data_IF_929884153921
#
_entry.id   IF_929884153921
#
_cell.length_a   1.000
_cell.length_b   1.000
_cell.length_c   1.000
_cell.angle_alpha   90.00
_cell.angle_beta   90.00
_cell.angle_gamma   90.00
#
_symmetry.space_group_name_H-M   'P 1'
#
loop_
_entity.id
_entity.type
_entity.pdbx_description
1 polymer ?
#
# COMPACT_ATOMS: atom_id res chain seq x y z
N UNK A 1 22.08 55.01 -5.49
CA UNK A 1 22.04 53.77 -5.12
C UNK A 1 20.61 52.79 -5.17
N UNK A 2 20.85 52.00 -6.56
CA UNK A 2 19.68 51.27 -6.43
C UNK A 2 19.93 50.03 -5.46
N UNK A 3 18.60 49.86 -4.71
CA UNK A 3 18.14 48.54 -4.13
C UNK A 3 18.26 47.39 -4.79
N UNK A 4 18.81 45.84 -4.07
CA UNK A 4 18.94 44.98 -4.85
C UNK A 4 17.22 44.19 -4.78
N UNK A 5 16.66 44.33 -5.97
CA UNK A 5 15.19 43.59 -6.34
C UNK A 5 15.60 42.24 -5.80
N UNK A 6 14.67 41.66 -4.70
CA UNK A 6 14.32 40.58 -4.09
C UNK A 6 13.41 39.79 -5.60
N UNK A 7 13.94 38.98 -6.43
CA UNK A 7 12.83 38.15 -6.63
C UNK A 7 12.68 37.16 -5.66
N UNK A 8 11.05 37.60 -5.44
CA UNK A 8 10.36 35.90 -5.39
C UNK A 8 10.03 35.27 -6.32
N UNK A 9 10.40 33.85 -6.23
CA UNK A 9 10.70 32.70 -7.14
C UNK A 9 8.51 32.49 -6.56
N UNK A 10 7.81 32.15 -7.35
CA UNK A 10 6.65 31.93 -7.20
C UNK A 10 6.84 29.91 -6.28
N UNK A 11 5.80 30.43 -5.23
CA UNK A 11 6.60 29.16 -4.30
C UNK A 11 5.56 27.92 -5.03
N UNK A 12 6.08 26.94 -4.74
CA UNK A 12 5.81 25.77 -5.88
C UNK A 12 4.58 25.37 -5.16
N UNK A 13 3.35 25.22 -5.35
CA UNK A 13 2.31 25.26 -5.44
C UNK A 13 2.16 23.51 -4.86
N UNK A 14 1.97 23.54 -3.39
CA UNK A 14 2.25 21.64 -3.39
C UNK A 14 0.50 21.26 -3.80
N UNK A 15 0.61 20.86 -5.13
CA UNK A 15 -0.50 20.28 -5.92
C UNK A 15 -0.72 19.34 -5.21
N UNK A 16 -2.04 19.76 -4.69
CA UNK A 16 -3.07 18.66 -4.23
C UNK A 16 -2.85 17.10 -4.60
N UNK A 17 -2.01 15.79 -4.25
CA UNK A 17 -2.11 14.64 -4.93
C UNK A 17 -3.15 13.90 -5.52
N UNK A 18 -3.20 14.20 -6.70
CA UNK A 18 -3.73 13.50 -7.91
C UNK A 18 -4.50 12.53 -7.08
N UNK A 19 -5.53 11.73 -6.97
CA UNK A 19 -6.34 10.57 -6.96
C UNK A 19 -5.59 9.53 -8.07
N UNK A 20 -4.67 8.84 -7.47
CA UNK A 20 -4.50 7.49 -8.84
C UNK A 20 -5.37 6.86 -9.20
N UNK A 21 -5.70 6.96 -10.92
CA UNK A 21 -6.74 6.14 -11.21
C UNK A 21 -6.55 4.56 -11.97
N UNK A 22 -7.51 3.80 -12.27
CA UNK A 22 -6.79 2.58 -13.04
C UNK A 22 -5.18 1.98 -12.64
N UNK A 23 -4.41 1.86 -14.37
CA UNK A 23 -3.61 0.91 -14.07
C UNK A 23 -2.52 1.25 -13.16
N UNK A 24 -2.52 2.87 -13.03
CA UNK A 24 -1.59 3.75 -11.77
C UNK A 24 -1.30 3.35 -11.02
N UNK A 25 -2.28 2.44 -10.69
CA UNK A 25 -2.07 1.81 -9.26
C UNK A 25 -1.72 0.06 -9.22
N UNK A 26 -1.13 -0.31 -10.71
CA UNK A 26 -0.88 -1.58 -10.62
C UNK A 26 0.68 -1.50 -10.94
N UNK A 27 1.52 -1.17 -10.72
CA UNK A 27 2.76 -0.63 -11.17
C UNK A 27 3.62 -2.71 -10.83
N UNK A 28 4.81 -2.58 -12.27
CA UNK A 28 5.13 -3.91 -11.73
C UNK A 28 5.64 -4.41 -10.48
N UNK A 29 6.10 -3.54 -9.24
CA UNK A 29 5.89 -4.29 -7.93
C UNK A 29 5.54 -3.04 -7.07
N UNK A 30 4.74 -3.42 -5.91
CA UNK A 30 4.47 -2.34 -5.32
C UNK A 30 4.64 -3.31 -3.73
N UNK A 31 5.09 -2.39 -2.79
CA UNK A 31 5.25 -2.32 -1.16
C UNK A 31 4.34 -2.38 -0.59
N UNK A 32 3.31 -2.75 0.34
CA UNK A 32 2.71 -2.16 1.15
C UNK A 32 3.35 -2.34 2.80
N UNK A 33 3.30 -1.63 2.91
CA UNK A 33 3.70 -1.98 4.92
C UNK A 33 2.49 -1.62 5.76
N UNK A 34 2.05 -2.68 6.36
CA UNK A 34 1.37 -2.63 7.51
C UNK A 34 1.47 -1.74 8.44
N UNK A 35 1.12 -0.47 9.22
CA UNK A 35 1.25 0.63 10.26
C UNK A 35 1.04 -0.38 11.30
N UNK A 36 0.44 -1.08 11.55
CA UNK A 36 0.09 -1.86 13.00
C UNK A 36 0.58 -3.74 12.83
N UNK A 37 0.59 -3.99 14.21
CA UNK A 37 1.12 -5.61 13.69
C UNK A 37 -0.11 -6.06 13.89
N UNK A 38 -0.34 -7.58 13.20
CA UNK A 38 -1.64 -8.30 12.78
C UNK A 38 -2.92 -7.21 12.20
N UNK A 39 -2.32 -5.99 11.52
CA UNK A 39 -3.51 -4.98 10.56
C UNK A 39 -3.62 -5.89 9.70
N UNK A 40 -5.05 -6.67 8.97
CA UNK A 40 -5.44 -6.71 7.73
C UNK A 40 -5.36 -5.99 6.71
N UNK A 41 -5.13 -4.72 7.25
CA UNK A 41 -5.56 -3.42 6.12
C UNK A 41 -4.79 -3.91 4.78
N UNK A 42 -3.47 -3.56 4.84
CA UNK A 42 -2.51 -4.24 3.87
C UNK A 42 -3.03 -5.13 2.88
N UNK A 43 -3.08 -6.34 3.46
CA UNK A 43 -4.34 -7.37 2.85
C UNK A 43 -5.66 -7.11 2.52
N UNK A 44 -6.47 -6.43 2.75
CA UNK A 44 -7.53 -6.16 2.33
C UNK A 44 -7.18 -4.36 1.29
N UNK A 45 -6.59 -4.13 1.38
CA UNK A 45 -6.12 -3.17 0.15
C UNK A 45 -5.47 -3.30 -0.87
N UNK A 46 -4.66 -4.57 -0.83
CA UNK A 46 -4.00 -5.20 -2.18
C UNK A 46 -5.37 -6.48 -2.49
N UNK A 47 -6.25 -6.76 -1.75
CA UNK A 47 -7.25 -7.42 -2.30
C UNK A 47 -8.29 -6.57 -3.39
N UNK A 48 -8.61 -5.33 -2.86
CA UNK A 48 -9.28 -4.37 -3.70
C UNK A 48 -8.50 -3.87 -5.03
N UNK A 49 -7.30 -4.21 -4.67
CA UNK A 49 -6.84 -3.84 -6.29
C UNK A 49 -6.19 -5.33 -6.94
N UNK A 50 -6.65 -6.21 -6.70
CA UNK A 50 -7.08 -7.77 -7.56
C UNK A 50 -8.18 -7.42 -8.73
N UNK A 51 -7.23 -7.75 -10.19
CA UNK A 51 -8.27 -8.05 -11.06
C UNK A 51 -9.51 -9.24 -10.83
N UNK A 52 -10.11 -9.15 -11.15
CA UNK A 52 -11.33 -10.69 -11.22
C UNK A 52 -11.40 -10.90 -12.85
N UNK A 53 -10.85 -12.85 -12.58
CA UNK A 53 -11.27 -12.93 -13.79
C UNK A 53 -10.99 -14.46 -13.80
N UNK A 54 -10.05 -15.30 -14.95
CA UNK A 54 -9.98 -16.62 -14.74
C UNK A 54 -9.28 -17.01 -14.68
N UNK A 55 -7.91 -15.77 -14.44
CA UNK A 55 -6.16 -16.04 -14.81
C UNK A 55 -6.37 -15.85 -12.65
N UNK A 56 -5.76 -17.37 -11.88
CA UNK A 56 -5.70 -16.72 -10.60
C UNK A 56 -4.59 -15.92 -10.43
N UNK A 57 -4.53 -15.61 -8.67
CA UNK A 57 -3.26 -15.09 -8.06
C UNK A 57 -2.97 -16.05 -7.29
N UNK A 58 -1.46 -15.80 -7.66
CA UNK A 58 -0.34 -16.37 -6.84
C UNK A 58 -0.41 -15.64 -5.53
N UNK A 59 -0.67 -16.16 -4.30
CA UNK A 59 -0.51 -16.04 -2.97
C UNK A 59 0.71 -16.50 -2.17
N UNK A 60 1.81 -15.88 -1.73
CA UNK A 60 2.92 -16.73 -1.22
C UNK A 60 3.02 -16.36 -0.11
N UNK A 61 3.06 -17.30 1.59
CA UNK A 61 2.84 -16.68 2.72
C UNK A 61 4.43 -17.56 3.30
N UNK A 62 5.37 -17.08 3.90
CA UNK A 62 6.22 -17.46 4.70
C UNK A 62 5.67 -18.05 6.31
N UNK A 63 6.50 -18.38 7.01
CA UNK A 63 5.84 -19.08 8.23
C UNK A 63 5.66 -18.21 9.50
N UNK A 64 6.73 -17.23 9.34
CA UNK A 64 6.46 -16.13 10.58
C UNK A 64 5.10 -14.97 9.90
N UNK A 65 4.97 -14.68 8.55
CA UNK A 65 3.70 -13.64 8.46
C UNK A 65 2.22 -14.70 8.88
N UNK A 66 2.54 -15.45 8.30
CA UNK A 66 1.43 -16.83 8.77
C UNK A 66 1.27 -16.56 10.30
N UNK A 67 1.76 -16.57 10.88
CA UNK A 67 1.91 -16.63 12.18
C UNK A 67 1.59 -14.84 12.74
N UNK A 68 1.90 -14.14 12.24
CA UNK A 68 1.95 -12.51 12.90
C UNK A 68 0.71 -11.72 12.22
N UNK A 69 0.33 -12.20 10.84
CA UNK A 69 -1.18 -11.55 9.61
C UNK A 69 -1.97 -12.82 10.00
N UNK A 70 -1.40 -13.60 10.43
CA UNK A 70 -2.86 -14.75 9.62
C UNK A 70 -2.45 -15.25 8.55
N UNK A 71 -3.53 -16.21 8.01
CA UNK A 71 -3.72 -17.22 6.58
C UNK A 71 -4.83 -16.32 6.09
N UNK A 72 -4.99 -15.86 4.45
CA UNK A 72 -6.27 -15.34 3.54
C UNK A 72 -7.33 -16.57 4.04
N UNK A 73 -8.57 -16.26 4.78
CA UNK A 73 -9.32 -17.26 4.43
C UNK A 73 -10.92 -16.80 3.80
N UNK A 74 -10.66 -17.07 2.80
CA UNK A 74 -11.47 -16.70 1.10
C UNK A 74 -13.34 -16.82 1.73
N UNK A 75 -13.33 -17.72 2.36
CA UNK A 75 -14.75 -17.65 2.37
C UNK A 75 -15.16 -16.75 3.19
N UNK A 76 -14.17 -16.13 4.46
CA UNK A 76 -14.85 -15.11 5.07
C UNK A 76 -14.69 -13.80 4.50
N UNK A 77 -14.42 -13.66 3.41
CA UNK A 77 -13.84 -12.27 2.66
C UNK A 77 -15.07 -11.91 1.85
N UNK A 78 -16.13 -12.67 1.60
CA UNK A 78 -17.53 -12.53 0.85
C UNK A 78 -17.41 -11.84 -0.09
N UNK A 79 -18.36 -10.57 -0.56
CA UNK A 79 -17.92 -10.25 -1.56
C UNK A 79 -16.87 -9.25 -2.30
N UNK A 80 -15.75 -8.95 -1.15
CA UNK A 80 -14.43 -9.02 -1.55
C UNK A 80 -13.84 -10.01 -2.52
N UNK A 81 -13.36 -10.79 -2.04
CA UNK A 81 -13.21 -12.07 -2.73
C UNK A 81 -14.14 -12.30 -3.54
N UNK A 82 -15.27 -12.24 -3.66
CA UNK A 82 -15.60 -12.67 -4.88
C UNK A 82 -15.20 -13.00 -6.26
N UNK A 83 -15.46 -13.96 -7.01
CA UNK A 83 -14.68 -13.96 -8.38
C UNK A 83 -12.89 -13.76 -8.09
N UNK A 84 -12.43 -13.99 -7.08
CA UNK A 84 -11.16 -13.52 -7.15
C UNK A 84 -10.40 -15.48 -7.11
N UNK A 85 -9.92 -15.95 -8.31
CA UNK A 85 -8.85 -17.16 -7.86
C UNK A 85 -7.83 -17.14 -7.17
N UNK A 86 -7.10 -17.60 -5.69
CA UNK A 86 -6.37 -17.85 -5.39
C UNK A 86 -5.52 -18.86 -5.22
N UNK A 87 -4.50 -19.14 -5.30
CA UNK A 87 -3.31 -20.19 -5.50
C UNK A 87 -2.68 -19.93 -4.05
N UNK A 88 -2.91 -20.24 -3.03
CA UNK A 88 -2.15 -20.03 -1.72
C UNK A 88 -0.69 -21.12 -1.94
N UNK A 89 0.02 -20.22 -0.87
CA UNK A 89 1.37 -21.00 -1.31
C UNK A 89 1.65 -20.95 -0.22
N UNK A 90 2.30 -21.52 0.98
CA UNK A 90 3.13 -21.77 1.87
C UNK A 90 4.02 -22.43 1.83
N UNK A 91 5.13 -21.61 2.81
CA UNK A 91 6.51 -21.82 2.56
C UNK A 91 7.07 -21.37 4.24
N UNK A 92 8.33 -22.36 4.05
CA UNK A 92 8.99 -21.95 5.64
C UNK A 92 9.67 -21.01 5.86
N UNK A 93 10.33 -20.43 5.13
CA UNK A 93 11.42 -19.03 5.05
C UNK A 93 11.24 -17.75 3.68
N UNK A 94 11.51 -16.65 4.35
CA UNK A 94 11.09 -15.69 3.39
C UNK A 94 12.06 -15.79 2.05
N UNK A 95 13.46 -16.89 2.03
CA UNK A 95 13.68 -16.76 0.65
C UNK A 95 13.21 -17.60 -0.51
N UNK A 96 11.71 -18.21 0.43
CA UNK A 96 11.38 -19.07 -0.34
C UNK A 96 10.06 -18.99 -0.88
N UNK A 97 9.61 -17.73 0.03
CA UNK A 97 8.90 -16.70 -0.71
C UNK A 97 8.87 -15.98 -2.07
N UNK A 98 10.18 -15.06 -1.82
CA UNK A 98 11.19 -14.52 -2.59
C UNK A 98 11.16 -15.23 -4.15
N UNK A 99 11.65 -16.51 -3.71
CA UNK A 99 11.64 -17.50 -4.90
C UNK A 99 10.30 -18.01 -5.69
N UNK A 100 9.62 -18.36 -5.00
CA UNK A 100 8.41 -18.63 -5.02
C UNK A 100 7.77 -17.36 -6.33
N UNK A 101 7.75 -16.16 -5.90
CA UNK A 101 7.32 -14.81 -6.16
C UNK A 101 7.93 -14.53 -7.83
N UNK A 102 9.21 -14.80 -7.70
CA UNK A 102 10.23 -14.78 -8.97
C UNK A 102 9.89 -15.35 -10.15
N UNK A 103 9.10 -16.80 -9.70
CA UNK A 103 8.95 -17.94 -10.74
C UNK A 103 7.04 -17.35 -11.17
N UNK A 104 6.27 -16.95 -10.02
CA UNK A 104 5.20 -16.48 -10.57
C UNK A 104 5.36 -15.17 -11.72
N UNK A 105 6.23 -14.38 -11.03
CA UNK A 105 6.25 -12.79 -12.09
C UNK A 105 6.82 -13.37 -13.35
N UNK A 106 7.17 -14.86 -13.56
CA UNK A 106 7.44 -15.04 -14.53
C UNK A 106 6.38 -16.00 -15.70
N UNK A 107 5.03 -16.14 -14.88
CA UNK A 107 4.37 -16.50 -15.40
C UNK A 107 3.44 -15.80 -15.97
N UNK A 108 3.03 -15.61 -17.36
CA UNK A 108 1.75 -14.80 -17.93
C UNK A 108 0.74 -15.67 -17.84
N UNK A 109 0.12 -17.09 -17.13
CA UNK A 109 -1.34 -17.29 -16.66
C UNK A 109 -1.44 -16.68 -15.40
N UNK A 110 -0.98 -15.93 -14.57
CA UNK A 110 -0.91 -15.24 -13.36
C UNK A 110 -1.75 -13.87 -13.82
N UNK A 111 -2.78 -13.56 -12.84
CA UNK A 111 -2.98 -12.54 -13.05
C UNK A 111 -2.51 -11.44 -12.12
N UNK A 112 -2.09 -11.66 -11.21
CA UNK A 112 -0.81 -11.27 -9.81
C UNK A 112 -0.11 -12.15 -9.13
N UNK A 113 0.85 -11.39 -8.54
CA UNK A 113 1.46 -12.40 -7.48
C UNK A 113 1.61 -11.49 -6.41
N UNK A 114 1.29 -12.13 -5.10
CA UNK A 114 1.44 -11.07 -3.95
C UNK A 114 1.85 -12.33 -2.97
N UNK A 115 3.18 -11.68 -2.01
CA UNK A 115 4.27 -11.91 -1.38
C UNK A 115 3.91 -11.49 0.22
N UNK A 116 4.12 -12.21 0.93
CA UNK A 116 3.95 -11.97 2.34
C UNK A 116 5.60 -12.17 3.19
N UNK A 117 6.28 -11.21 4.00
CA UNK A 117 7.51 -11.49 4.38
C UNK A 117 7.34 -10.60 5.75
N UNK A 118 7.65 -10.95 6.91
CA UNK A 118 7.54 -10.22 8.01
C UNK A 118 9.14 -10.06 8.47
N UNK A 119 9.22 -8.71 9.08
CA UNK A 119 10.75 -8.32 9.51
C UNK A 119 11.38 -7.90 8.37
N UNK A 120 12.49 -7.71 8.83
CA UNK A 120 13.30 -7.25 7.93
C UNK A 120 14.54 -8.35 7.23
N UNK A 121 14.43 -9.56 6.91
CA UNK A 121 15.12 -10.66 6.68
C UNK A 121 16.27 -10.62 5.87
N UNK A 122 17.46 -10.69 5.99
CA UNK A 122 18.82 -10.93 5.30
C UNK A 122 18.14 -10.86 3.49
N UNK A 123 17.21 -11.72 3.22
CA UNK A 123 17.53 -12.58 1.93
C UNK A 123 16.33 -11.32 1.03
N UNK A 124 15.49 -10.47 2.30
CA UNK A 124 14.96 -9.72 1.61
C UNK A 124 15.53 -8.38 1.42
N UNK A 125 16.51 -8.25 0.11
CA UNK A 125 17.41 -7.11 0.11
C UNK A 125 16.82 -6.19 -0.82
N UNK A 126 17.63 -4.87 -1.93
CA UNK A 126 17.15 -4.38 -2.78
C UNK A 126 17.32 -5.09 -4.12
N UNK A 127 18.45 -6.09 -4.39
CA UNK A 127 19.03 -6.89 -5.06
C UNK A 127 17.74 -7.81 -5.64
N UNK A 128 16.96 -8.46 -4.62
CA UNK A 128 15.71 -9.61 -4.89
C UNK A 128 14.23 -8.65 -5.10
N UNK A 129 14.08 -7.53 -4.40
CA UNK A 129 13.59 -6.19 -4.84
C UNK A 129 13.57 -6.42 -6.50
N UNK A 130 14.36 -5.63 -7.07
CA UNK A 130 14.69 -5.41 -7.84
C UNK A 130 14.31 -6.45 -8.96
N UNK A 131 15.33 -7.81 -8.76
CA UNK A 131 14.86 -8.90 -9.15
C UNK A 131 13.25 -8.70 -9.80
N UNK A 132 12.19 -9.12 -8.33
CA UNK A 132 11.18 -9.13 -8.64
C UNK A 132 10.35 -8.43 -9.62
N UNK A 133 10.61 -6.94 -9.49
CA UNK A 133 10.52 -5.74 -10.21
C UNK A 133 11.20 -5.73 -11.78
N UNK A 134 12.26 -5.87 -11.94
CA UNK A 134 12.69 -6.41 -13.51
C UNK A 134 11.09 -7.75 -13.72
N UNK A 135 11.48 -8.63 -13.29
CA UNK A 135 10.50 -10.09 -14.06
C UNK A 135 9.51 -9.67 -14.23
N UNK A 136 8.39 -9.16 -13.47
CA UNK A 136 7.08 -8.15 -13.24
C UNK A 136 7.02 -7.34 -14.94
N UNK A 137 8.09 -6.67 -14.73
CA UNK A 137 7.89 -5.53 -15.89
C UNK A 137 8.00 -6.54 -17.24
N UNK A 138 9.22 -7.56 -17.56
CA UNK A 138 9.15 -8.40 -18.75
C UNK A 138 7.80 -9.23 -18.84
N UNK A 139 6.66 -9.34 -17.17
CA UNK A 139 5.93 -10.33 -18.20
C UNK A 139 4.74 -10.12 -18.24
N UNK A 140 4.35 -8.33 -17.31
CA UNK A 140 2.98 -7.54 -17.47
C UNK A 140 2.62 -8.16 -16.38
N UNK A 141 3.17 -8.89 -15.12
CA UNK A 141 1.87 -9.50 -14.14
C UNK A 141 2.66 -8.42 -12.96
N UNK A 142 1.75 -8.16 -12.36
CA UNK A 142 1.94 -7.34 -11.10
C UNK A 142 2.24 -8.05 -10.21
N UNK A 143 3.38 -7.44 -8.86
CA UNK A 143 3.35 -7.97 -8.13
C UNK A 143 3.55 -7.01 -6.69
N UNK A 144 2.95 -7.71 -5.91
CA UNK A 144 2.73 -6.68 -4.43
C UNK A 144 3.06 -7.79 -3.21
N UNK A 145 4.44 -6.73 -2.57
CA UNK A 145 5.09 -7.44 -1.22
C UNK A 145 4.56 -6.92 -0.28
N UNK A 146 3.62 -7.79 0.81
CA UNK A 146 3.36 -7.06 2.25
C UNK A 146 4.69 -7.12 3.05
N UNK A 147 5.01 -6.33 3.27
CA UNK A 147 6.10 -6.11 4.77
C UNK A 147 6.13 -6.00 5.58
N UNK A 148 5.44 -6.99 6.49
CA UNK A 148 4.82 -6.54 8.06
C UNK A 148 6.21 -6.31 8.75
N UNK A 149 5.67 -5.08 9.88
CA UNK A 149 7.00 -5.08 10.59
C UNK A 149 8.40 -5.01 10.25
N UNK A 150 8.61 -4.43 8.78
CA UNK A 150 9.88 -3.88 8.19
C UNK A 150 10.23 -2.44 8.58
N UNK A 151 11.05 -1.94 9.15
CA UNK A 151 11.76 -0.66 9.41
C UNK A 151 11.63 0.42 8.21
N UNK A 152 11.36 -0.19 7.55
CA UNK A 152 11.89 0.77 5.85
C UNK A 152 12.87 0.57 5.08
N UNK A 153 13.37 -0.81 5.27
CA UNK A 153 14.12 -1.35 3.98
C UNK A 153 14.38 -1.03 2.36
N UNK A 154 15.13 -0.43 1.87
CA UNK A 154 15.37 -0.05 0.63
C UNK A 154 14.38 -1.48 -0.29
N UNK A 155 14.14 -1.17 -1.28
CA UNK A 155 13.10 -1.47 -2.35
C UNK A 155 13.32 -1.00 -3.97
N UNK A 156 13.07 -1.79 -4.50
CA UNK A 156 13.10 -1.52 -5.88
C UNK A 156 11.95 -1.25 -6.30
N UNK A 157 10.24 -1.40 -5.53
CA UNK A 157 9.36 -0.77 -5.71
C UNK A 157 8.98 0.68 -6.02
N UNK A 158 8.12 0.29 -7.13
CA UNK A 158 7.93 1.98 -7.89
C UNK A 158 6.74 2.40 -6.98
N UNK A 159 6.27 1.76 -6.19
CA UNK A 159 5.27 2.47 -5.08
C UNK A 159 5.90 1.61 -3.67
N UNK A 160 5.54 2.85 -2.69
CA UNK A 160 5.66 1.80 -1.58
C UNK A 160 4.18 2.92 -0.59
N UNK A 161 3.18 1.95 -0.37
CA UNK A 161 2.59 2.19 0.58
C UNK A 161 2.27 2.34 2.32
N UNK A 162 2.16 3.28 3.01
CA UNK A 162 1.36 2.43 4.21
C UNK A 162 0.27 2.52 4.80
N UNK A 163 -0.40 1.18 4.84
CA UNK A 163 -1.67 0.89 5.42
C UNK A 163 -2.17 0.88 6.30
N UNK A 164 -3.23 1.41 6.87
CA UNK A 164 -3.81 0.99 8.03
C UNK A 164 -5.43 0.66 7.21
N UNK A 165 -5.89 -0.38 8.30
CA UNK A 165 -7.73 -0.66 8.41
C UNK A 165 -8.15 0.99 9.49
N UNK A 166 -9.75 1.02 8.85
CA UNK A 166 -10.49 2.50 9.84
C UNK A 166 -11.56 1.22 9.46
N UNK A 167 -12.60 1.98 10.48
CA UNK A 167 -13.87 1.46 10.84
C UNK A 167 -14.34 1.37 9.32
N UNK A 168 -14.89 0.50 9.19
CA UNK A 168 -16.01 -0.03 7.93
C UNK A 168 -17.05 1.50 8.48
N UNK A 169 -17.43 1.44 6.87
CA UNK A 169 -18.77 2.58 6.86
C UNK A 169 -20.13 1.89 7.59
N UNK A 170 -21.03 2.61 7.64
CA UNK A 170 -22.21 2.27 8.43
C UNK A 170 -22.85 1.44 6.97
N UNK A 171 -23.58 -0.12 7.55
CA UNK A 171 -24.20 -0.43 6.18
C UNK A 171 -25.06 -0.02 6.25
N UNK A 172 -25.84 -0.16 4.95
CA UNK A 172 -26.97 1.02 4.53
C UNK A 172 -28.34 0.47 5.38
N UNK A 173 -28.35 -0.90 5.56
CA UNK A 173 -30.35 -1.62 6.10
C UNK A 173 -29.69 -1.94 7.09
N UNK A 174 -28.79 -2.22 7.52
CA UNK A 174 -28.57 -2.63 8.99
C UNK A 174 -27.62 -2.13 9.84
N UNK A 175 -27.68 -1.66 10.55
CA UNK A 175 -26.87 -0.79 11.79
C UNK A 175 -25.70 -1.50 12.60
N UNK A 176 -26.47 -2.60 12.66
CA UNK A 176 -25.33 -4.20 13.61
C UNK A 176 -24.42 -4.64 12.48
N UNK A 177 -24.49 -4.11 11.19
CA UNK A 177 -23.75 -5.25 10.56
C UNK A 177 -22.65 -4.31 9.95
N UNK A 178 -21.56 -4.46 9.69
CA UNK A 178 -20.60 -4.11 8.74
C UNK A 178 -20.33 -3.34 7.30
N UNK A 179 -20.09 -2.05 7.17
CA UNK A 179 -20.39 -1.96 5.99
C UNK A 179 -18.94 -1.89 5.15
N UNK A 180 -19.01 -1.27 4.21
CA UNK A 180 -17.90 -0.97 3.03
C UNK A 180 -16.66 -1.35 4.15
N UNK A 181 -15.01 -2.05 3.94
CA UNK A 181 -14.10 -1.65 4.18
C UNK A 181 -13.25 -0.58 3.92
N UNK A 182 -12.70 -0.08 4.54
CA UNK A 182 -11.83 1.50 4.47
C UNK A 182 -10.68 1.34 5.13
N UNK A 183 -9.53 2.04 4.42
CA UNK A 183 -7.89 2.14 4.87
C UNK A 183 -7.87 3.07 4.72
N UNK A 184 -6.64 3.49 5.89
CA UNK A 184 -5.83 4.86 5.42
C UNK A 184 -4.95 4.45 4.71
N UNK A 185 -4.70 4.61 3.41
CA UNK A 185 -3.66 4.43 2.70
C UNK A 185 -2.61 6.18 2.46
N UNK A 186 -1.85 6.00 2.87
CA UNK A 186 -0.37 6.88 2.62
C UNK A 186 0.62 6.55 1.11
N UNK A 187 0.85 6.68 -0.04
CA UNK A 187 1.88 6.01 -0.76
C UNK A 187 3.36 7.60 -0.68
N UNK A 188 3.72 6.81 0.63
CA UNK A 188 5.19 7.99 1.06
C UNK A 188 5.69 7.79 0.22
N UNK A 189 6.10 6.79 -1.27
CA UNK A 189 7.43 6.79 -2.09
C UNK A 189 6.58 6.03 -3.10
N UNK A 190 6.90 6.79 -4.70
CA UNK A 190 6.68 6.56 -5.84
C UNK A 190 7.32 7.05 -6.72
N UNK A 191 7.39 6.49 -8.29
CA UNK A 191 8.19 6.69 -8.74
C UNK A 191 7.13 7.53 -9.77
N UNK A 192 7.58 8.68 -10.42
CA UNK A 192 6.98 9.72 -11.05
C UNK A 192 5.50 10.33 -10.64
N UNK A 193 5.43 10.39 -9.36
CA UNK A 193 4.38 10.88 -8.93
C UNK A 193 4.75 11.79 -7.29
N UNK A 194 3.90 12.77 -6.89
CA UNK A 194 4.21 13.14 -5.42
C UNK A 194 3.53 12.12 -4.58
N UNK A 195 3.93 11.86 -3.09
CA UNK A 195 4.01 11.08 -2.19
C UNK A 195 2.28 11.84 -1.91
N UNK A 196 0.83 10.97 -1.23
CA UNK A 196 -0.02 11.46 -0.76
C UNK A 196 -0.97 10.50 0.52
N UNK A 197 -1.70 11.35 0.82
CA UNK A 197 -2.74 9.95 1.64
C UNK A 197 -3.91 10.19 1.53
N UNK A 198 -4.56 9.22 1.26
CA UNK A 198 -6.00 8.71 0.87
C UNK A 198 -7.10 8.16 2.00
N UNK A 199 -8.31 8.14 2.22
CA UNK A 199 -8.67 7.08 2.61
C UNK A 199 -9.60 5.94 1.39
N UNK A 200 -8.86 5.25 1.36
CA UNK A 200 -8.86 3.56 0.86
C UNK A 200 -10.80 3.18 1.07
N UNK A 201 -11.63 2.98 -0.27
CA UNK A 201 -12.61 1.95 0.24
C UNK A 201 -12.61 1.29 -0.89
N UNK A 202 -13.28 0.15 -0.70
CA UNK A 202 -13.42 -1.16 -1.24
C UNK A 202 -14.73 -0.95 -2.10
N UNK A 203 -14.98 -0.42 -3.14
CA UNK A 203 -16.22 -0.13 -3.75
C UNK A 203 -16.56 -1.44 -4.87
N UNK A 204 -17.33 -2.22 -5.06
CA UNK A 204 -16.82 -2.60 -6.18
C UNK A 204 -18.35 -2.56 -6.93
N UNK A 205 -18.80 -1.43 -7.19
CA UNK A 205 -19.38 -0.83 -7.93
C UNK A 205 -18.66 -0.57 -9.27
N UNK A 206 -17.37 -0.18 -8.93
CA UNK A 206 -16.15 0.58 -9.68
C UNK A 206 -15.26 -0.70 -10.37
N UNK A 207 -14.56 -0.44 -11.57
CA UNK A 207 -13.73 -1.28 -12.42
C UNK A 207 -12.83 -2.12 -11.77
N UNK A 208 -12.23 -0.78 -11.31
CA UNK A 208 -11.06 -1.03 -10.23
C UNK A 208 -11.32 -1.61 -8.97
N UNK A 209 -12.20 -1.95 -8.77
CA UNK A 209 -12.84 -1.79 -6.98
C UNK A 209 -12.52 -1.08 -6.10
N UNK A 210 -11.86 -0.17 -6.17
CA UNK A 210 -11.11 1.05 -4.93
C UNK A 210 -11.85 2.68 -5.83
N UNK A 211 -11.95 2.61 -4.34
CA UNK A 211 -12.19 4.18 -4.85
C UNK A 211 -11.28 5.01 -3.15
N UNK A 212 -10.43 6.21 -3.98
CA UNK A 212 -9.75 6.72 -3.47
C UNK A 212 -10.04 8.56 -2.67
N UNK A 213 -10.47 8.83 -1.27
CA UNK A 213 -10.80 10.04 -1.54
C UNK A 213 -9.81 10.89 -0.42
N UNK A 214 -8.90 12.02 -1.19
CA UNK A 214 -8.44 12.56 -0.45
C UNK A 214 -8.72 12.62 1.07
N UNK A 215 -7.73 12.30 1.90
CA UNK A 215 -7.66 12.77 3.32
C UNK A 215 -6.89 14.34 3.56
N UNK A 216 -7.61 15.11 4.15
CA UNK A 216 -6.97 16.20 4.39
C UNK A 216 -5.83 15.68 5.37
N UNK A 217 -4.86 16.86 4.87
CA UNK A 217 -3.44 16.27 6.14
C UNK A 217 -3.93 17.24 7.65
N UNK A 218 -4.17 15.98 8.66
CA UNK A 218 -4.08 16.77 9.91
C UNK A 218 -3.31 17.64 10.40
N UNK A 219 -2.52 18.44 9.41
CA UNK A 219 -1.42 19.39 10.04
C UNK A 219 -1.62 19.49 11.68
N UNK A 220 -1.25 19.05 12.74
CA UNK A 220 -0.91 19.30 13.85
C UNK A 220 -0.85 20.85 13.95
N UNK A 221 -2.29 21.39 14.53
CA UNK A 221 -1.95 22.60 15.03
C UNK A 221 -0.95 22.95 15.90
N UNK A 222 0.14 23.99 15.15
CA UNK A 222 1.24 24.82 15.51
C UNK A 222 1.06 25.25 17.41
N UNK A 223 1.17 25.18 18.19
CA UNK A 223 1.39 25.50 19.77
C UNK A 223 2.29 26.41 19.61
N UNK A 224 1.56 27.40 19.12
CA UNK A 224 2.83 29.03 18.66
C UNK A 224 2.80 29.20 20.46
N UNK A 225 4.14 28.89 21.09
CA UNK A 225 4.46 30.13 22.27
C UNK A 225 4.71 31.19 22.00
N UNK A 226 3.75 31.95 22.39
CA UNK A 226 3.95 33.25 22.24
C UNK A 226 5.11 33.41 23.27
N UNK A 227 6.61 34.23 22.85
CA UNK A 227 7.63 34.51 23.41
C UNK A 227 6.84 36.01 23.91
N UNK A 228 6.53 36.24 25.30
CA UNK A 228 6.46 37.09 25.53
C UNK A 228 7.43 38.06 25.57
N UNK A 229 7.00 39.15 25.27
CA UNK A 229 8.15 40.74 25.54
C UNK A 229 8.14 41.63 26.80
N UNK A 230 8.96 41.25 27.77
CA UNK A 230 9.39 42.01 28.75
C UNK A 230 10.11 42.82 28.59
N UNK A 231 10.28 44.19 28.39
CA UNK A 231 11.18 45.35 28.72
C UNK A 231 10.81 45.85 30.18
N UNK A 232 11.85 46.03 30.96
CA UNK A 232 11.81 46.67 31.61
C UNK A 232 12.84 46.77 32.76
N UNK A 233 14.06 47.11 33.33
CA UNK A 233 14.50 48.39 34.70
C UNK A 233 15.02 47.16 35.99
N UNK A 234 16.30 47.54 35.90
CA UNK A 234 16.98 48.33 36.81
C UNK A 234 18.08 48.86 36.68
#
# INVERSE_FOLDING_TARGET
MPYPQVVHLPGRGRRAPSVPEGDALRPPLTDLHPLRSADPGATGFVLSLLSLGQRPVLWVQDRLSRREAGALYLPGLGHMASGLRILQVRVSHPRDVLWAMEEGASCAALSAVVGEIHGAPAALDFTATKRLAIRAERSGVPVYLIRGADPGVLSAARMRWRVASLPSQAHPHDPRAPGWAQWDAELFRAQGRAPGRWVARHDPGTADRLSLVSRPDDRAVETGGAAISDAAGS
#
